data_IF_684160291784
#
_entry.id   IF_684160291784
#
_cell.length_a   1.000
_cell.length_b   1.000
_cell.length_c   1.000
_cell.angle_alpha   90.00
_cell.angle_beta   90.00
_cell.angle_gamma   90.00
#
_symmetry.space_group_name_H-M   'P 1'
#
loop_
_entity.id
_entity.type
_entity.pdbx_description
1 polymer ?
#
# COMPACT_ATOMS: atom_id res chain seq x y z
N UNK A 1 12.51 -10.04 0.12
CA UNK A 1 10.98 -9.02 -0.20
C UNK A 1 10.81 -7.61 0.37
N UNK A 2 10.36 -6.47 -0.50
CA UNK A 2 10.28 -5.10 -0.31
C UNK A 2 10.23 -4.77 1.35
N UNK A 3 9.05 -5.47 1.27
CA UNK A 3 8.74 -4.77 2.79
C UNK A 3 9.04 -5.52 4.12
N UNK A 4 10.26 -6.87 3.84
CA UNK A 4 11.07 -7.28 4.87
C UNK A 4 12.55 -6.38 5.03
N UNK A 5 13.08 -5.85 3.61
CA UNK A 5 13.85 -5.16 3.45
C UNK A 5 13.81 -3.72 3.96
N UNK A 6 13.04 -3.24 3.33
CA UNK A 6 12.89 -1.88 3.71
C UNK A 6 11.61 -1.36 4.86
N UNK A 7 10.74 -1.88 4.79
CA UNK A 7 9.79 -1.66 5.67
C UNK A 7 9.66 -2.53 6.90
N UNK A 8 10.73 -3.34 7.11
CA UNK A 8 11.00 -4.11 8.84
C UNK A 8 9.44 -4.77 9.14
N UNK A 9 8.59 -4.60 8.40
CA UNK A 9 7.46 -5.31 8.31
C UNK A 9 7.11 -7.01 7.99
N UNK A 10 6.46 -8.10 8.79
CA UNK A 10 6.28 -9.14 8.70
C UNK A 10 5.04 -8.79 7.06
N UNK A 11 5.35 -9.65 6.43
CA UNK A 11 4.75 -9.50 4.81
C UNK A 11 3.03 -10.38 5.17
N UNK A 12 3.24 -10.92 5.87
CA UNK A 12 2.10 -11.43 6.47
C UNK A 12 1.26 -11.51 7.90
N UNK A 13 2.07 -10.55 8.12
CA UNK A 13 1.29 -9.87 9.64
C UNK A 13 0.20 -9.00 9.39
N UNK A 14 -0.70 -8.51 8.37
CA UNK A 14 -1.61 -8.22 8.21
C UNK A 14 -1.15 -6.47 7.89
N UNK A 15 0.07 -6.49 7.71
CA UNK A 15 0.48 -5.20 6.96
C UNK A 15 0.08 -5.07 5.38
N UNK A 16 -0.65 -4.01 5.41
CA UNK A 16 -1.11 -3.07 3.86
C UNK A 16 -0.04 -2.35 3.56
N UNK A 17 0.35 -2.82 1.97
CA UNK A 17 1.45 -1.82 1.44
C UNK A 17 0.47 -1.16 0.25
N UNK A 18 0.53 -0.04 0.50
CA UNK A 18 -0.20 1.26 -0.30
C UNK A 18 1.00 1.41 -1.21
N UNK A 19 1.04 1.80 -2.83
CA UNK A 19 1.28 2.57 -3.69
C UNK A 19 0.90 3.19 -4.67
N UNK A 20 1.24 4.13 -5.04
CA UNK A 20 0.90 5.13 -6.04
C UNK A 20 1.64 5.76 -7.01
N UNK A 21 0.65 5.54 -8.15
CA UNK A 21 1.19 5.80 -9.54
C UNK A 21 1.91 7.08 -9.48
N UNK A 22 2.63 7.31 -10.15
CA UNK A 22 3.60 8.72 -10.44
C UNK A 22 2.20 10.27 -10.52
N UNK A 23 1.48 9.71 -11.81
CA UNK A 23 0.49 10.17 -12.34
C UNK A 23 -0.66 10.57 -11.11
N UNK A 24 -0.75 9.49 -9.87
CA UNK A 24 -1.97 9.73 -8.73
C UNK A 24 -3.18 9.61 -9.10
N UNK A 25 -3.40 8.68 -10.43
CA UNK A 25 -5.39 8.17 -10.75
C UNK A 25 -4.93 6.42 -10.61
N UNK A 26 -3.69 5.91 -10.05
CA UNK A 26 -3.60 4.44 -9.79
C UNK A 26 -3.12 4.66 -8.12
N UNK A 27 -3.29 3.14 -7.12
CA UNK A 27 -3.32 2.93 -6.37
C UNK A 27 -3.36 1.56 -6.62
N UNK A 28 -2.25 1.27 -5.83
CA UNK A 28 -2.16 -0.85 -5.79
C UNK A 28 -2.18 -0.88 -3.84
N UNK A 29 -3.01 -1.93 -3.40
CA UNK A 29 -2.89 -2.48 -2.46
C UNK A 29 -2.49 -3.60 -2.20
N UNK A 30 -1.16 -3.74 -1.57
CA UNK A 30 -0.68 -5.31 -1.49
C UNK A 30 -0.98 -6.02 -0.06
N UNK A 31 -1.29 -6.92 0.31
CA UNK A 31 -1.84 -7.19 1.27
C UNK A 31 -1.47 -8.93 1.73
N UNK A 32 -2.25 -9.35 2.47
CA UNK A 32 -1.95 -10.97 2.73
C UNK A 32 -3.09 -11.42 3.44
N UNK A 33 -3.90 -11.94 3.33
CA UNK A 33 -5.32 -12.35 4.04
C UNK A 33 -5.58 -13.34 5.01
N UNK A 34 -4.48 -13.86 4.89
CA UNK A 34 -4.36 -14.99 5.77
C UNK A 34 -4.07 -16.73 4.82
N UNK A 35 -4.53 -16.62 3.98
CA UNK A 35 -4.80 -17.96 3.03
C UNK A 35 -3.37 -17.53 1.49
N UNK A 36 -3.08 -16.12 1.47
CA UNK A 36 -2.22 -15.82 0.25
C UNK A 36 -2.03 -14.35 0.41
N UNK A 37 -1.58 -13.88 -1.13
CA UNK A 37 -1.12 -12.67 -1.08
C UNK A 37 -2.49 -12.23 -2.01
N UNK A 38 -3.06 -10.77 -1.86
CA UNK A 38 -4.15 -10.26 -2.67
C UNK A 38 -3.31 -8.77 -3.15
N UNK A 39 -3.61 -8.56 -4.04
CA UNK A 39 -3.58 -6.98 -4.92
C UNK A 39 -5.28 -6.65 -5.35
N UNK A 40 -5.31 -5.85 -4.32
CA UNK A 40 -6.25 -4.20 -5.03
C UNK A 40 -5.57 -3.69 -6.19
N UNK A 41 -5.98 -3.26 -7.35
CA UNK A 41 -5.82 -2.32 -7.60
C UNK A 41 -7.00 -1.24 -8.74
N UNK A 42 -7.05 0.09 -8.05
CA UNK A 42 -7.70 0.78 -8.47
C UNK A 42 -7.18 2.25 -9.81
N UNK A 43 -8.23 2.12 -10.64
CA UNK A 43 -7.91 3.48 -11.78
C UNK A 43 -8.92 4.34 -11.22
N UNK A 44 -8.49 5.81 -11.00
CA UNK A 44 -9.74 6.61 -11.25
C UNK A 44 -9.73 6.77 -12.97
N UNK A 45 -11.11 7.33 -12.97
CA UNK A 45 -11.43 7.41 -14.15
C UNK A 45 -11.32 9.24 -14.22
N UNK A 46 -11.74 9.77 -13.35
CA UNK A 46 -11.32 11.90 -13.23
C UNK A 46 -10.80 11.76 -11.68
N UNK A 47 -9.92 12.46 -11.28
CA UNK A 47 -9.11 13.24 -10.44
C UNK A 47 -7.50 12.26 -9.87
N UNK A 48 -7.32 12.31 -9.03
CA UNK A 48 -5.94 11.89 -8.13
C UNK A 48 -6.44 10.99 -6.89
N UNK A 49 -5.36 10.30 -6.07
CA UNK A 49 -5.54 9.91 -4.79
C UNK A 49 -4.92 10.85 -4.26
N UNK A 50 -5.30 11.97 -3.36
CA UNK A 50 -4.80 12.01 -2.24
C UNK A 50 -3.67 11.55 -1.35
N UNK A 51 -2.47 11.88 -1.50
CA UNK A 51 -1.05 11.19 -1.04
C UNK A 51 -0.68 12.30 -0.11
N UNK A 52 -0.54 11.27 1.04
CA UNK A 52 0.28 12.38 2.02
C UNK A 52 1.89 12.54 1.63
N UNK A 53 2.15 13.78 1.76
CA UNK A 53 3.70 14.43 1.81
C UNK A 53 4.63 13.67 2.73
N UNK A 54 5.50 12.73 2.34
CA UNK A 54 6.66 12.35 3.38
C UNK A 54 7.38 12.80 3.93
N UNK A 55 6.69 13.12 5.47
CA UNK A 55 7.54 13.53 6.80
C UNK A 55 7.64 12.13 7.75
N UNK A 56 6.66 11.62 7.98
CA UNK A 56 6.42 10.34 8.51
C UNK A 56 4.98 9.44 8.64
N UNK A 57 4.64 8.36 7.58
CA UNK A 57 3.22 8.06 7.84
C UNK A 57 3.48 6.31 8.20
N UNK A 58 3.48 6.16 8.90
CA UNK A 58 2.87 5.23 9.68
C UNK A 58 1.91 4.65 10.13
N UNK A 59 0.41 4.95 9.40
CA UNK A 59 -0.57 4.54 10.12
C UNK A 59 -1.00 3.24 10.80
N UNK A 60 -0.67 2.66 12.02
CA UNK A 60 -1.36 1.69 12.55
C UNK A 60 -2.94 1.35 13.13
N UNK A 61 -3.62 0.83 12.00
CA UNK A 61 -5.04 0.34 12.61
C UNK A 61 -5.33 -0.36 13.42
N UNK A 62 -5.86 0.40 14.71
CA UNK A 62 -6.21 -0.49 15.51
C UNK A 62 -6.88 -1.98 15.80
#
# INVERSE_FOLDING_TARGET
MLAQHVLRQKPTGGAVFAFRGRRGDRVKLFYFDGQGFCLYYKILQKGRFSWPWAANWTARGT
#
